data_IF_778021023581
#
_entry.id   IF_778021023581
#
_cell.length_a   1.000
_cell.length_b   1.000
_cell.length_c   1.000
_cell.angle_alpha   90.00
_cell.angle_beta   90.00
_cell.angle_gamma   90.00
#
_symmetry.space_group_name_H-M   'P 1'
#
loop_
_entity.id
_entity.type
_entity.pdbx_description
1 polymer ?
#
# COMPACT_ATOMS: atom_id res chain seq x y z
N UNK A 1 -5.16 -17.69 -2.89
CA UNK A 1 -5.36 -17.25 -1.59
C UNK A 1 -5.78 -15.68 -1.45
N UNK A 2 -7.21 -15.79 -0.47
CA UNK A 2 -7.56 -14.41 -0.63
C UNK A 2 -7.21 -13.40 0.30
N UNK A 3 -7.06 -12.17 0.11
CA UNK A 3 -7.15 -10.98 1.21
C UNK A 3 -8.16 -10.35 1.57
N UNK A 4 -7.92 -9.52 2.75
CA UNK A 4 -8.46 -8.28 3.14
C UNK A 4 -7.95 -7.28 2.85
N UNK A 5 -7.91 -6.39 2.80
CA UNK A 5 -8.44 -4.84 2.81
C UNK A 5 -9.13 -4.25 3.78
N UNK A 6 -8.19 -3.59 4.69
CA UNK A 6 -9.64 -2.92 5.66
C UNK A 6 -8.55 -1.30 5.97
N UNK A 7 -9.81 -0.62 6.89
CA UNK A 7 -9.12 0.63 6.99
C UNK A 7 -9.97 0.67 8.61
N UNK A 8 -9.29 0.85 9.53
CA UNK A 8 -9.84 0.76 11.72
C UNK A 8 -9.64 2.21 11.59
N UNK A 9 -10.56 2.03 12.74
CA UNK A 9 -10.18 3.57 13.78
C UNK A 9 -9.76 3.75 15.15
N UNK A 10 -9.11 4.04 15.60
CA UNK A 10 -8.14 3.99 16.93
C UNK A 10 -8.92 5.13 17.80
N UNK A 11 -9.87 5.26 18.56
CA UNK A 11 -10.77 6.46 19.06
C UNK A 11 -9.76 7.09 20.36
N UNK A 12 -8.69 6.19 21.29
CA UNK A 12 -8.10 7.26 22.16
C UNK A 12 -6.88 7.92 21.38
N UNK A 13 -6.03 6.97 19.70
CA UNK A 13 -4.93 8.17 19.65
C UNK A 13 -5.55 9.04 18.62
N UNK A 14 -7.03 8.92 17.87
CA UNK A 14 -7.93 9.78 17.19
C UNK A 14 -7.33 9.66 16.15
N UNK A 15 -6.51 8.77 15.30
CA UNK A 15 -6.32 7.84 14.19
C UNK A 15 -6.96 6.82 13.55
N UNK A 16 -6.68 6.89 11.99
CA UNK A 16 -7.18 5.81 11.09
C UNK A 16 -5.73 5.32 10.95
N UNK A 17 -5.79 3.97 10.23
CA UNK A 17 -5.07 2.94 9.56
C UNK A 17 -5.75 2.01 8.48
N UNK A 18 -5.33 1.82 7.28
CA UNK A 18 -4.93 1.26 6.62
C UNK A 18 -4.00 0.24 6.28
N UNK A 19 -4.76 -1.02 6.17
CA UNK A 19 -3.76 -2.09 6.07
C UNK A 19 -4.17 -3.71 5.10
N UNK A 20 -3.88 -4.37 5.16
CA UNK A 20 -4.38 -5.66 4.47
C UNK A 20 -3.62 -6.88 5.29
N UNK A 21 -4.49 -7.98 5.22
CA UNK A 21 -4.05 -9.35 5.91
C UNK A 21 -4.81 -10.57 4.68
N UNK A 22 -4.15 -11.51 5.39
CA UNK A 22 -4.67 -12.95 4.54
C UNK A 22 -5.80 -13.21 5.18
N UNK A 23 -6.78 -13.77 4.48
CA UNK A 23 -8.65 -13.52 5.17
C UNK A 23 -8.31 -14.63 6.21
N UNK A 24 -7.14 -15.80 6.42
CA UNK A 24 -7.35 -16.44 7.22
C UNK A 24 -6.35 -16.17 8.51
N UNK A 25 -5.95 -15.12 8.61
CA UNK A 25 -4.92 -14.12 9.63
C UNK A 25 -6.18 -14.22 10.53
N UNK A 26 -4.88 -14.12 12.10
CA UNK A 26 -5.94 -13.41 12.57
C UNK A 26 -5.66 -12.03 13.39
N UNK A 27 -4.77 -11.35 12.26
CA UNK A 27 -4.27 -9.61 12.35
C UNK A 27 -5.48 -9.07 12.89
N UNK A 28 -6.47 -8.82 11.99
CA UNK A 28 -7.63 -7.54 12.29
C UNK A 28 -8.20 -8.17 14.06
N UNK A 29 -7.70 -9.56 14.84
CA UNK A 29 -8.24 -10.16 15.77
C UNK A 29 -7.04 -9.19 16.61
N UNK A 30 -5.81 -9.43 16.13
CA UNK A 30 -4.90 -8.63 16.90
C UNK A 30 -4.78 -7.14 17.40
N UNK A 31 -4.89 -6.32 16.15
CA UNK A 31 -5.66 -5.13 15.85
C UNK A 31 -6.41 -4.71 16.85
N UNK A 32 -7.71 -5.27 17.05
CA UNK A 32 -8.61 -5.51 17.52
C UNK A 32 -8.40 -5.25 19.25
N UNK A 33 -7.54 -6.30 19.93
CA UNK A 33 -6.90 -6.26 21.02
C UNK A 33 -5.99 -5.31 21.65
N UNK A 34 -5.83 -3.70 20.75
CA UNK A 34 -5.10 -3.21 21.13
C UNK A 34 -5.38 -1.94 20.32
N UNK A 35 -7.00 -1.95 20.57
CA UNK A 35 -7.82 -0.66 20.53
C UNK A 35 -8.17 -0.31 18.90
N UNK A 36 -8.07 -1.06 18.05
CA UNK A 36 -8.36 -0.83 16.50
C UNK A 36 -9.60 -1.35 16.18
N UNK A 37 -10.70 -0.56 16.15
CA UNK A 37 -11.94 -1.10 15.57
C UNK A 37 -11.99 -0.85 14.15
N UNK A 38 -12.81 -2.14 13.56
CA UNK A 38 -13.13 -1.56 11.90
C UNK A 38 -13.90 -1.04 11.93
N UNK A 39 -13.60 0.27 10.72
CA UNK A 39 -14.20 0.77 9.55
C UNK A 39 -14.98 0.49 8.81
N UNK A 40 -14.35 0.02 8.21
CA UNK A 40 -14.74 -1.35 6.81
C UNK A 40 -13.25 -1.98 5.92
N UNK A 41 -14.06 -3.33 5.65
CA UNK A 41 -13.05 -4.39 5.16
C UNK A 41 -13.59 -4.74 3.42
N UNK A 42 -12.41 -5.22 2.80
CA UNK A 42 -12.75 -5.09 1.35
C UNK A 42 -11.63 -6.55 1.21
N UNK A 43 -12.62 -8.01 0.41
CA UNK A 43 -12.57 -8.94 0.21
C UNK A 43 -11.40 -8.71 -1.28
N UNK A 44 -10.44 -9.12 -1.78
CA UNK A 44 -9.67 -9.24 -2.64
C UNK A 44 -9.30 -10.87 -3.21
N UNK A 45 -8.87 -10.81 -4.45
CA UNK A 45 -8.73 -12.20 -4.92
C UNK A 45 -7.30 -12.52 -4.44
N UNK A 46 -6.43 -11.62 -4.29
CA UNK A 46 -5.09 -12.20 -4.04
C UNK A 46 -4.24 -10.95 -3.27
N UNK A 47 -3.52 -11.67 -2.06
CA UNK A 47 -2.64 -10.80 -1.54
C UNK A 47 -1.73 -9.33 -2.30
N UNK A 48 -1.32 -9.93 -3.23
CA UNK A 48 -0.68 -9.32 -4.43
C UNK A 48 -1.80 -7.61 -4.51
N UNK A 49 -2.70 -8.00 -5.04
CA UNK A 49 -3.98 -7.34 -5.21
C UNK A 49 -3.79 -5.90 -4.04
N UNK A 50 -4.36 -6.67 -2.91
CA UNK A 50 -4.63 -6.30 -1.80
C UNK A 50 -3.36 -4.83 -1.20
N UNK A 51 -2.09 -5.48 -1.37
CA UNK A 51 -0.75 -5.11 -1.46
C UNK A 51 -0.87 -3.39 -2.17
N UNK A 52 -1.18 -3.71 -3.43
CA UNK A 52 -0.87 -2.34 -4.80
C UNK A 52 -2.04 -1.64 -3.84
N UNK A 53 -3.55 -2.14 -4.07
CA UNK A 53 -4.27 -1.27 -3.19
C UNK A 53 -4.14 -0.27 -2.12
N UNK A 54 -3.66 -0.81 -1.11
CA UNK A 54 -2.84 -0.65 0.27
C UNK A 54 -1.73 0.67 -0.26
N UNK A 55 -0.45 0.02 -0.85
CA UNK A 55 0.46 1.34 -1.84
C UNK A 55 -0.45 2.28 -2.34
N UNK A 56 -1.25 2.07 -3.00
CA UNK A 56 -1.61 3.27 -4.23
C UNK A 56 -2.40 4.19 -3.25
N UNK A 57 -3.53 4.02 -2.02
CA UNK A 57 -3.62 4.54 -1.07
C UNK A 57 -2.90 5.00 -0.26
N UNK A 58 -2.01 4.76 0.28
CA UNK A 58 -0.85 5.27 1.16
C UNK A 58 0.11 6.32 0.40
N UNK A 59 -0.02 6.61 -0.84
CA UNK A 59 0.46 7.57 -1.82
C UNK A 59 -0.47 8.35 -2.28
N UNK A 60 -1.48 8.08 -2.38
CA UNK A 60 -2.51 9.38 -2.73
C UNK A 60 -2.74 9.88 -1.35
N UNK A 61 -2.86 9.71 0.04
CA UNK A 61 -2.93 10.29 0.52
C UNK A 61 -2.18 10.99 1.72
N UNK A 62 -0.94 10.72 1.23
CA UNK A 62 0.71 11.11 1.58
C UNK A 62 1.10 12.17 0.89
N UNK A 63 0.69 11.97 -0.27
CA UNK A 63 1.56 12.90 -1.84
C UNK A 63 0.56 13.44 -2.50
N UNK A 64 -0.65 13.19 -2.19
CA UNK A 64 -1.87 14.41 -3.19
C UNK A 64 -2.58 14.97 -2.07
N UNK A 65 -2.65 14.44 -0.98
CA UNK A 65 -3.52 14.75 -0.09
C UNK A 65 -2.68 15.62 1.04
N UNK A 66 -1.22 15.64 1.04
CA UNK A 66 0.09 16.00 1.89
C UNK A 66 -0.24 15.39 3.42
N UNK A 67 -1.28 14.29 3.60
CA UNK A 67 -1.58 13.68 4.66
C UNK A 67 -0.35 13.17 5.51
N UNK A 68 0.42 13.40 6.55
CA UNK A 68 1.82 12.86 6.88
C UNK A 68 0.94 11.55 7.64
N UNK A 69 1.78 10.38 8.01
CA UNK A 69 2.33 9.28 8.78
C UNK A 69 1.96 9.95 10.20
N UNK A 70 1.31 9.47 11.28
CA UNK A 70 0.77 10.06 12.33
C UNK A 70 1.11 9.41 13.59
N UNK A 71 1.56 7.88 13.91
CA UNK A 71 1.51 7.64 15.00
C UNK A 71 3.36 7.06 14.61
N UNK A 72 4.36 6.60 15.38
CA UNK A 72 5.13 6.21 15.99
C UNK A 72 5.17 5.29 16.01
N UNK A 73 6.73 4.19 15.79
CA UNK A 73 6.77 3.02 16.45
C UNK A 73 6.99 2.33 17.67
N UNK A 74 6.79 3.52 18.89
CA UNK A 74 6.78 3.64 19.91
C UNK A 74 5.24 3.24 20.10
N UNK A 75 4.57 3.68 19.58
CA UNK A 75 3.27 3.73 19.59
C UNK A 75 2.58 2.78 19.24
N UNK A 76 3.36 2.20 17.94
CA UNK A 76 2.40 0.92 17.01
C UNK A 76 3.16 0.47 16.73
N UNK A 77 3.89 -0.97 17.06
CA UNK A 77 4.79 -2.02 17.20
C UNK A 77 5.04 -2.32 15.11
N UNK A 78 3.79 -2.05 14.47
CA UNK A 78 4.13 -2.37 13.10
C UNK A 78 3.33 -1.99 12.46
N UNK A 79 3.43 -1.14 11.37
CA UNK A 79 2.25 -0.08 10.33
C UNK A 79 2.07 0.84 10.69
N UNK A 80 2.87 1.75 11.79
CA UNK A 80 2.66 2.73 12.12
C UNK A 80 2.70 3.92 11.04
N UNK A 81 3.53 3.51 9.99
CA UNK A 81 3.33 4.26 8.63
C UNK A 81 1.82 4.14 8.23
N UNK A 82 1.50 3.63 7.96
CA UNK A 82 0.29 3.44 7.33
C UNK A 82 -0.73 4.06 7.93
N UNK A 83 -0.71 5.23 9.27
CA UNK A 83 -1.83 5.75 10.72
C UNK A 83 -1.68 7.17 10.02
N UNK A 84 -2.85 7.85 9.98
CA UNK A 84 -3.24 9.26 10.05
C UNK A 84 -4.04 9.64 11.18
N UNK A 85 -3.99 10.93 11.40
CA UNK A 85 -4.69 11.69 12.13
C UNK A 85 -6.19 12.02 11.55
N UNK A 86 -6.95 11.70 12.54
CA UNK A 86 -8.58 11.60 12.27
C UNK A 86 -9.00 13.14 12.28
N UNK A 87 -8.23 14.28 12.63
CA UNK A 87 -7.99 15.83 12.79
C UNK A 87 -7.73 15.81 10.93
N UNK A 88 -7.37 15.27 10.20
CA UNK A 88 -6.56 15.81 8.84
C UNK A 88 -7.07 14.85 8.11
N UNK A 89 -7.82 13.76 8.37
CA UNK A 89 -8.43 13.02 7.25
C UNK A 89 -9.55 11.96 8.42
N UNK A 90 -10.63 12.09 7.49
CA UNK A 90 -11.47 10.67 8.04
C UNK A 90 -11.42 9.18 8.05
N UNK A 91 -11.98 8.56 8.40
CA UNK A 91 -12.43 7.04 8.48
C UNK A 91 -13.12 6.64 6.59
N UNK A 92 -14.03 7.52 6.59
CA UNK A 92 -14.45 7.87 5.44
C UNK A 92 -13.85 7.99 3.88
N UNK A 93 -13.02 8.99 4.36
CA UNK A 93 -12.36 9.72 3.10
C UNK A 93 -11.10 8.44 2.95
N UNK A 94 -10.59 7.78 4.08
CA UNK A 94 -9.42 6.95 4.05
C UNK A 94 -10.12 5.76 2.79
N UNK A 95 -11.37 5.15 3.28
CA UNK A 95 -11.87 4.45 2.65
C UNK A 95 -12.12 4.58 1.65
N UNK A 96 -13.06 5.78 1.10
CA UNK A 96 -13.13 6.17 -0.51
C UNK A 96 -11.81 5.88 -1.44
N UNK A 97 -10.65 6.64 -1.04
CA UNK A 97 -9.75 6.54 -1.44
C UNK A 97 -9.19 4.67 -1.59
N UNK A 98 -9.37 4.07 -1.13
CA UNK A 98 -9.53 2.22 -1.09
C UNK A 98 -10.26 2.04 -2.06
N UNK A 99 -11.47 2.09 -2.03
CA UNK A 99 -12.28 2.09 -2.66
C UNK A 99 -12.18 3.14 -4.22
N UNK A 100 -11.68 3.97 -5.15
CA UNK A 100 -11.01 4.09 -5.89
C UNK A 100 -9.55 3.91 -6.50
N UNK A 101 -9.17 3.30 -5.48
CA UNK A 101 -7.93 2.38 -5.96
C UNK A 101 -8.14 1.29 -6.06
N UNK A 102 -9.19 0.17 -5.49
CA UNK A 102 -9.70 -0.82 -5.90
C UNK A 102 -10.18 -1.04 -7.16
N UNK A 103 -11.04 0.13 -7.57
CA UNK A 103 -11.48 0.63 -8.94
C UNK A 103 -10.36 0.44 -10.17
N UNK A 104 -9.79 1.03 -9.81
CA UNK A 104 -8.18 1.38 -10.40
C UNK A 104 -7.78 0.61 -10.92
N UNK A 105 -7.77 -0.63 -9.88
CA UNK A 105 -6.12 -1.70 -9.69
C UNK A 105 -7.36 -2.59 -10.35
N UNK A 106 -8.73 -2.98 -10.71
CA UNK A 106 -9.68 -3.83 -11.13
C UNK A 106 -10.59 -3.79 -12.94
N UNK A 107 -10.14 -2.36 -12.90
CA UNK A 107 -10.22 -1.61 -14.55
C UNK A 107 -8.87 -1.12 -15.23
N UNK A 108 -7.58 -1.29 -14.77
CA UNK A 108 -6.52 -0.80 -14.88
C UNK A 108 -6.39 -2.65 -16.32
N UNK A 109 -6.19 -2.37 -17.56
CA UNK A 109 -5.97 -3.48 -18.00
C UNK A 109 -4.60 -4.18 -17.99
N UNK A 110 -4.71 -5.65 -17.14
CA UNK A 110 -3.36 -6.10 -16.98
C UNK A 110 -2.54 -6.51 -18.13
N UNK A 111 -1.90 -5.57 -18.12
CA UNK A 111 -0.73 -5.89 -18.84
C UNK A 111 0.09 -7.12 -18.59
N UNK A 112 -0.69 -8.78 -18.56
CA UNK A 112 -0.03 -9.46 -18.18
C UNK A 112 1.05 -9.73 -19.47
N UNK A 113 2.30 -9.42 -18.75
CA UNK A 113 3.55 -9.59 -19.20
C UNK A 113 4.99 -9.35 -18.49
N UNK A 114 6.00 -9.98 -18.22
CA UNK A 114 6.75 -9.92 -17.11
C UNK A 114 7.39 -8.13 -17.97
N UNK A 115 8.32 -7.84 -17.01
CA UNK A 115 8.03 -6.28 -17.22
C UNK A 115 9.36 -6.52 -18.21
N UNK A 116 9.76 -7.89 -18.63
CA UNK A 116 11.18 -8.15 -19.20
C UNK A 116 10.73 -9.14 -20.11
N UNK A 117 9.67 -9.16 -20.41
CA UNK A 117 8.96 -10.34 -21.54
C UNK A 117 9.64 -11.80 -21.70
N UNK A 118 9.99 -12.12 -20.54
CA UNK A 118 9.96 -13.71 -19.89
C UNK A 118 8.81 -14.51 -20.46
N UNK A 119 8.36 -15.39 -21.12
CA UNK A 119 7.55 -16.74 -20.99
C UNK A 119 7.57 -17.38 -19.76
N UNK A 120 6.65 -18.32 -19.17
CA UNK A 120 6.69 -19.00 -18.32
C UNK A 120 6.87 -19.99 -18.70
N UNK A 121 7.47 -20.72 -20.02
CA UNK A 121 8.15 -22.02 -20.11
C UNK A 121 9.49 -22.25 -20.84
N UNK A 122 10.41 -21.11 -19.65
CA UNK A 122 11.60 -21.20 -19.46
C UNK A 122 12.47 -21.23 -21.02
N UNK A 123 12.07 -20.57 -21.76
CA UNK A 123 13.08 -19.82 -22.81
C UNK A 123 13.90 -19.14 -22.48
N UNK A 124 15.04 -19.25 -23.05
CA UNK A 124 15.98 -17.73 -22.54
C UNK A 124 15.77 -16.72 -23.38
N UNK A 125 15.62 -15.90 -22.47
CA UNK A 125 15.02 -14.43 -22.67
C UNK A 125 15.58 -13.73 -23.55
N UNK A 126 15.09 -13.27 -24.93
CA UNK A 126 15.73 -12.65 -25.86
C UNK A 126 16.53 -11.55 -25.69
N UNK A 127 18.06 -12.04 -26.63
CA UNK A 127 19.25 -10.89 -26.11
C UNK A 127 18.81 -9.55 -26.05
N UNK A 128 18.77 -9.14 -24.77
CA UNK A 128 18.20 -7.66 -24.95
C UNK A 128 19.11 -6.78 -25.94
N UNK A 129 18.39 -5.73 -26.93
CA UNK A 129 18.86 -4.81 -27.80
C UNK A 129 19.11 -3.61 -26.55
N UNK A 130 20.32 -3.02 -27.29
CA UNK A 130 21.11 -1.75 -26.51
C UNK A 130 19.52 -0.59 -26.92
N UNK A 131 18.60 -0.16 -26.14
CA UNK A 131 17.69 0.53 -26.20
C UNK A 131 16.11 0.01 -25.85
N UNK A 132 16.26 -1.48 -25.35
CA UNK A 132 14.69 -2.12 -24.85
C UNK A 132 14.84 -2.04 -23.57
N UNK A 133 15.52 -1.70 -22.57
CA UNK A 133 15.58 -1.41 -21.66
C UNK A 133 14.73 -0.06 -21.10
N UNK A 134 13.56 0.01 -20.97
CA UNK A 134 12.50 0.98 -20.38
C UNK A 134 13.19 2.03 -19.44
N UNK A 135 13.80 3.30 -19.49
CA UNK A 135 14.28 3.97 -18.72
C UNK A 135 13.31 3.87 -17.74
N UNK A 136 14.13 4.01 -16.45
CA UNK A 136 14.02 3.91 -14.93
C UNK A 136 12.54 5.27 -15.34
N UNK A 137 11.38 4.72 -14.72
CA UNK A 137 10.05 6.03 -15.22
C UNK A 137 11.41 7.03 -14.13
N UNK A 138 10.15 8.09 -14.37
CA UNK A 138 10.48 9.23 -13.55
C UNK A 138 10.58 9.21 -11.93
N UNK A 139 9.30 8.54 -11.84
CA UNK A 139 8.95 7.45 -10.53
C UNK A 139 9.56 6.61 -9.91
N UNK A 140 11.08 6.16 -10.26
CA UNK A 140 11.35 5.29 -10.12
C UNK A 140 12.92 5.75 -9.86
N UNK A 141 12.98 6.88 -10.79
CA UNK A 141 14.45 7.57 -10.02
C UNK A 141 13.84 8.62 -8.93
N UNK A 142 12.68 9.07 -8.58
CA UNK A 142 12.58 10.28 -7.67
C UNK A 142 12.61 9.32 -6.57
N UNK A 143 12.02 8.28 -6.66
CA UNK A 143 11.92 7.42 -5.20
C UNK A 143 13.59 7.07 -4.63
N UNK A 144 14.28 6.78 -5.19
CA UNK A 144 14.96 6.27 -5.47
C UNK A 144 16.08 6.99 -4.88
N UNK A 145 15.63 8.69 -5.30
CA UNK A 145 16.74 9.96 -5.14
C UNK A 145 16.48 10.43 -3.73
N UNK A 146 14.77 10.10 -3.34
CA UNK A 146 13.94 10.33 -1.71
C UNK A 146 14.56 9.39 -0.56
N UNK A 147 15.15 8.15 -1.19
CA UNK A 147 15.79 7.14 -0.09
C UNK A 147 16.72 7.12 0.15
N UNK A 148 17.93 8.07 -0.33
CA UNK A 148 19.02 8.47 -0.37
C UNK A 148 19.29 9.81 0.27
N UNK A 149 18.17 10.78 0.22
CA UNK A 149 18.19 11.85 1.12
C UNK A 149 17.46 11.66 2.18
N UNK A 150 16.67 10.56 2.71
CA UNK A 150 16.31 10.52 3.95
C UNK A 150 16.87 10.08 4.77
N UNK A 151 16.48 11.07 5.83
CA UNK A 151 17.39 11.25 7.06
C UNK A 151 17.58 10.15 8.07
N UNK A 152 16.59 9.20 7.90
CA UNK A 152 16.91 7.87 9.02
C UNK A 152 18.12 7.24 8.13
N UNK A 153 18.74 6.99 7.10
CA UNK A 153 19.88 6.34 6.85
C UNK A 153 21.33 7.01 7.84
N UNK A 154 21.12 8.29 8.19
CA UNK A 154 22.73 8.30 8.78
C UNK A 154 22.83 7.46 10.30
N UNK A 155 23.57 6.28 10.31
CA UNK A 155 23.79 5.71 11.32
C UNK A 155 25.30 6.73 12.22
#
# INVERSE_FOLDING_TARGET
MTAVVYVLSHPEFRAVKIGFAATKSNRLEELGRRGWHPYRTLIVATPELAREMEQAALFEIRYRRFVPHFLTSAEVRHGWTETFSLGLITAREVWDIVCWQAAMTYFAPHVTGPPDGRRRNGGTPPRRVRGETLPYSRMARTQARLERIAPWKKD
#
